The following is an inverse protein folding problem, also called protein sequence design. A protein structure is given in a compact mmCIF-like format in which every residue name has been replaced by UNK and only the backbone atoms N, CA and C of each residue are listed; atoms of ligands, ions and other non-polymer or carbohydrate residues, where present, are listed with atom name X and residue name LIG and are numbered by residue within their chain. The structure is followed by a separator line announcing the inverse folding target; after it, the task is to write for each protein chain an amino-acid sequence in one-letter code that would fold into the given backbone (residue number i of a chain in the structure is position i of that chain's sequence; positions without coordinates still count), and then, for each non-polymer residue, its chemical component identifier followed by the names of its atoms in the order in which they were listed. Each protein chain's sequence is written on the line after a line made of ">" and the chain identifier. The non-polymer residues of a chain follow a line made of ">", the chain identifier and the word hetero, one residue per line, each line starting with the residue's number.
data_IF_347261460814
#
_entry.id   IF_347261460814
#
_cell.length_a   1.000
_cell.length_b   1.000
_cell.length_c   1.000
_cell.angle_alpha   90.00
_cell.angle_beta   90.00
_cell.angle_gamma   90.00
#
_symmetry.space_group_name_H-M   'P 1'
#
loop_
_entity.id
_entity.type
_entity.pdbx_description
1 polymer ?
#
# COMPACT_ATOMS: atom_id res chain seq x y z
N UNK A 1 -19.91 -4.99 12.67
CA UNK A 1 -19.68 -6.05 12.03
C UNK A 1 -19.74 -6.55 10.73
N UNK A 2 -20.72 -5.91 9.84
CA UNK A 2 -20.89 -6.39 8.38
C UNK A 2 -19.65 -5.79 7.75
N UNK A 3 -18.95 -4.44 8.05
CA UNK A 3 -18.07 -3.62 7.04
C UNK A 3 -16.66 -4.42 7.89
N UNK A 4 -16.32 -4.38 8.89
CA UNK A 4 -15.40 -5.76 9.55
C UNK A 4 -15.04 -7.05 8.73
N UNK A 5 -15.77 -7.55 8.94
CA UNK A 5 -15.69 -8.55 8.19
C UNK A 5 -15.94 -8.37 6.50
N UNK A 6 -16.26 -7.51 5.51
CA UNK A 6 -15.87 -7.62 4.26
C UNK A 6 -14.51 -7.26 4.30
N UNK A 7 -13.78 -6.09 5.20
CA UNK A 7 -11.98 -5.48 5.02
C UNK A 7 -11.42 -7.13 5.27
N UNK A 8 -11.73 -7.84 6.23
CA UNK A 8 -11.31 -9.24 6.30
C UNK A 8 -11.40 -9.91 5.29
N UNK A 9 -12.38 -9.79 4.53
CA UNK A 9 -12.17 -10.82 3.27
C UNK A 9 -11.63 -9.86 2.23
N UNK A 10 -11.37 -8.44 1.92
CA UNK A 10 -10.61 -8.38 1.05
C UNK A 10 -9.27 -8.31 1.11
N UNK A 11 -8.68 -8.36 2.20
CA UNK A 11 -7.41 -8.75 2.64
C UNK A 11 -6.54 -9.97 2.27
N UNK A 12 -7.54 -10.87 1.90
CA UNK A 12 -7.27 -12.34 1.88
C UNK A 12 -7.48 -12.44 -0.28
N UNK A 13 -7.79 -11.14 -0.61
CA UNK A 13 -8.50 -11.11 -1.94
C UNK A 13 -7.23 -11.01 -2.89
N UNK A 14 -7.28 -12.62 -4.10
CA UNK A 14 -6.06 -12.25 -4.84
C UNK A 14 -6.40 -11.35 -6.32
N UNK A 15 -5.34 -10.62 -6.45
CA UNK A 15 -5.84 -9.40 -7.82
C UNK A 15 -4.65 -9.50 -8.61
N UNK A 16 -5.48 -9.59 -10.03
CA UNK A 16 -4.05 -9.32 -11.08
C UNK A 16 -3.99 -7.58 -11.57
N UNK A 17 -3.22 -7.13 -11.25
CA UNK A 17 -3.08 -5.93 -11.84
C UNK A 17 -2.09 -5.85 -13.11
N UNK A 18 -2.84 -5.75 -14.57
CA UNK A 18 -1.94 -5.94 -15.02
C UNK A 18 -0.86 -6.71 -15.79
N UNK A 19 -0.61 -7.92 -14.99
CA UNK A 19 0.23 -8.46 -14.86
C UNK A 19 -0.27 -10.17 -14.53
N UNK A 20 0.66 -11.41 -15.11
CA UNK A 20 0.00 -12.81 -14.84
C UNK A 20 0.29 -13.18 -13.17
N UNK A 21 1.41 -12.20 -12.07
CA UNK A 21 1.27 -12.76 -10.68
C UNK A 21 -0.34 -12.17 -10.23
N UNK A 22 -0.34 -12.82 -8.83
CA UNK A 22 -1.43 -12.88 -8.52
C UNK A 22 -1.14 -12.12 -6.89
N UNK A 23 -1.57 -11.02 -6.64
CA UNK A 23 -1.31 -10.04 -5.89
C UNK A 23 -1.74 -9.95 -4.53
N UNK A 24 -1.52 -9.76 -3.09
CA UNK A 24 -2.46 -9.91 -2.03
C UNK A 24 -2.12 -8.04 -1.58
N UNK A 25 -3.13 -7.64 -0.98
CA UNK A 25 -3.45 -6.77 -0.19
C UNK A 25 -1.84 -5.99 0.34
N UNK A 26 -1.39 -6.29 1.10
CA UNK A 26 0.27 -6.43 1.34
C UNK A 26 0.96 -5.97 0.79
N UNK A 27 1.09 -6.68 -0.80
CA UNK A 27 1.94 -6.50 -1.36
C UNK A 27 1.82 -5.23 -2.40
N UNK A 28 0.76 -5.38 -2.57
CA UNK A 28 -0.58 -4.04 -3.57
C UNK A 28 0.25 -2.85 -2.90
N UNK A 29 0.13 -2.70 -1.59
CA UNK A 29 0.36 -1.52 -0.47
C UNK A 29 1.94 -0.98 -0.65
N UNK A 30 2.67 -1.70 -0.64
CA UNK A 30 3.75 -1.45 -0.89
C UNK A 30 4.59 -1.47 -2.22
N UNK A 31 3.78 -2.02 -2.48
CA UNK A 31 4.38 -1.57 -4.48
C UNK A 31 3.52 -0.42 -4.74
N UNK A 32 2.26 0.42 -4.26
CA UNK A 32 2.49 1.27 -4.54
C UNK A 32 2.99 2.67 -4.02
N UNK A 33 3.26 2.45 -2.36
CA UNK A 33 4.20 2.82 -1.61
C UNK A 33 6.35 3.09 -2.69
N UNK A 34 6.26 1.83 -3.06
CA UNK A 34 7.46 2.26 -3.67
C UNK A 34 7.38 3.02 -5.04
N UNK A 35 6.28 2.79 -5.96
CA UNK A 35 5.83 3.60 -7.05
C UNK A 35 5.84 4.98 -6.98
N UNK A 36 5.17 5.42 -5.67
CA UNK A 36 4.64 6.47 -5.57
C UNK A 36 5.78 7.56 -4.73
N UNK A 37 6.66 6.73 -4.16
CA UNK A 37 8.01 7.70 -3.31
C UNK A 37 9.21 6.08 -3.87
N UNK A 38 9.21 6.81 -5.38
CA UNK A 38 11.18 6.48 -5.41
C UNK A 38 12.59 6.59 -4.04
N UNK A 39 12.90 5.27 -4.47
CA UNK A 39 14.17 5.23 -3.47
C UNK A 39 14.04 5.14 -2.38
N UNK A 40 12.91 4.98 -1.58
CA UNK A 40 12.87 4.27 0.07
C UNK A 40 13.96 3.23 0.11
N UNK A 41 14.32 3.41 1.41
CA UNK A 41 14.42 1.96 2.50
C UNK A 41 13.62 1.40 3.11
N UNK A 42 14.11 -0.11 3.31
CA UNK A 42 13.09 -1.29 4.17
C UNK A 42 12.84 0.09 5.37
N UNK A 43 13.81 0.92 6.01
CA UNK A 43 13.39 1.32 7.42
C UNK A 43 12.22 2.23 7.16
N UNK A 44 12.17 3.43 5.77
CA UNK A 44 11.50 3.97 5.55
C UNK A 44 9.98 3.62 5.45
N UNK A 45 9.93 2.86 4.52
CA UNK A 45 8.77 1.88 3.84
C UNK A 45 7.88 1.48 5.22
N UNK A 46 8.58 0.64 6.36
CA UNK A 46 7.99 0.50 7.49
C UNK A 46 7.02 1.21 8.34
N UNK A 47 7.95 2.32 8.58
CA UNK A 47 7.55 4.11 9.71
C UNK A 47 6.08 4.47 8.70
N UNK A 48 6.11 4.46 7.21
CA UNK A 48 5.41 5.17 6.49
C UNK A 48 4.01 3.90 6.76
N UNK A 49 4.08 3.13 6.40
CA UNK A 49 3.02 1.52 6.61
C UNK A 49 2.91 1.51 7.83
N UNK A 50 3.54 1.76 8.97
CA UNK A 50 3.07 1.49 10.53
C UNK A 50 3.08 -0.43 10.61
N UNK A 51 4.26 -0.47 10.25
CA UNK A 51 4.45 -1.85 9.75
C UNK A 51 6.14 -2.03 10.86
N UNK A 52 5.86 -3.50 11.02
CA UNK A 52 7.87 -3.92 11.66
C UNK A 52 8.47 -3.66 10.42
N UNK A 53 9.75 -3.80 10.08
CA UNK A 53 11.31 -3.85 9.37
C UNK A 53 10.89 -5.43 8.66
N UNK A 54 10.79 -6.42 9.93
CA UNK A 54 10.04 -7.82 9.38
C UNK A 54 9.22 -8.18 8.46
N UNK A 55 8.12 -7.56 8.53
CA UNK A 55 6.74 -7.72 7.63
C UNK A 55 6.99 -7.16 6.47
N UNK A 56 7.70 -5.72 6.40
CA UNK A 56 8.19 -5.11 5.08
C UNK A 56 9.06 -6.05 4.22
N UNK A 57 9.89 -6.26 4.79
CA UNK A 57 11.35 -7.72 4.37
C UNK A 57 10.54 -8.63 3.78
N UNK A 58 9.49 -9.03 4.52
CA UNK A 58 8.93 -10.41 3.86
C UNK A 58 7.66 -10.30 2.80
N UNK A 59 7.32 -9.24 2.34
CA UNK A 59 6.37 -8.69 1.60
C UNK A 59 7.25 -8.42 0.51
N UNK A 60 8.58 -7.53 0.71
CA UNK A 60 9.73 -7.81 -0.20
C UNK A 60 10.18 -8.50 -0.80
N UNK A 61 10.41 -10.10 -0.42
CA UNK A 61 10.78 -11.29 -0.99
C UNK A 61 9.84 -11.54 -1.93
N UNK A 62 8.78 -11.50 -1.45
CA UNK A 62 7.24 -12.02 -2.45
C UNK A 62 7.56 -11.10 -3.42
N UNK A 63 7.48 -9.91 -3.59
CA UNK A 63 7.56 -8.63 -4.92
C UNK A 63 8.62 -9.05 -5.64
N UNK A 64 9.96 -9.65 -4.82
CA UNK A 64 10.69 -9.58 -5.91
C UNK A 64 11.25 -11.13 -6.17
N UNK A 65 11.05 -12.13 -5.73
CA UNK A 65 10.38 -13.65 -6.30
C UNK A 65 9.29 -13.26 -7.17
N UNK A 66 8.63 -12.01 -7.62
CA UNK A 66 7.43 -12.04 -8.41
C UNK A 66 8.24 -11.22 -10.07
N UNK A 67 9.53 -10.85 -9.53
CA UNK A 67 10.42 -9.68 -10.53
C UNK A 67 9.24 -8.53 -10.67
N UNK A 68 8.53 -7.83 -9.48
CA UNK A 68 7.71 -6.30 -9.35
C UNK A 68 8.82 -5.39 -8.57
N UNK A 69 9.64 -5.37 -8.27
CA UNK A 69 10.53 -4.87 -7.31
C UNK A 69 12.27 -5.12 -7.46
N UNK A 70 13.09 -4.14 -7.54
CA UNK A 70 14.75 -4.32 -7.48
C UNK A 70 15.31 -3.67 -6.41
N UNK A 71 16.20 -4.02 -5.97
CA UNK A 71 17.03 -2.93 -5.14
C UNK A 71 17.89 -2.50 -5.90
N UNK A 72 18.44 -1.30 -5.92
CA UNK A 72 19.74 -0.47 -6.50
C UNK A 72 20.41 0.07 -5.41
N UNK A 73 21.47 0.66 -5.54
CA UNK A 73 22.78 1.21 -4.90
C UNK A 73 21.28 2.70 -4.80
N UNK A 74 21.97 3.40 -3.77
CA UNK A 74 21.09 5.01 -3.73
C UNK A 74 22.22 5.69 -4.92
N UNK A 75 21.87 6.52 -5.50
CA UNK A 75 23.29 7.73 -5.97
C UNK A 75 23.79 8.42 -5.38
N UNK A 76 23.39 9.08 -4.13
CA UNK A 76 23.72 9.45 -3.47
C UNK A 76 24.59 9.06 -2.29
N UNK A 77 24.40 7.99 -1.87
CA UNK A 77 25.05 7.13 -0.68
C UNK A 77 24.93 5.13 -1.40
N UNK A 78 26.02 4.95 -1.82
CA UNK A 78 26.32 3.84 -2.26
C UNK A 78 26.26 2.58 -1.43
N UNK A 79 26.53 3.14 -0.12
CA UNK A 79 25.94 2.06 0.97
C UNK A 79 24.73 1.94 1.59
N UNK A 80 23.49 3.00 1.06
CA UNK A 80 22.12 2.28 0.63
C UNK A 80 21.49 2.16 -0.15
N UNK A 81 20.49 0.75 -0.03
CA UNK A 81 19.73 0.15 -0.94
C UNK A 81 18.37 0.83 -1.00
N UNK A 82 18.34 1.09 -2.38
CA UNK A 82 16.93 1.83 -2.09
C UNK A 82 16.13 0.86 -3.17
N UNK A 83 14.57 0.78 -2.95
CA UNK A 83 13.50 0.21 -3.49
C UNK A 83 13.23 0.28 -5.07
N UNK A 84 12.83 -0.33 -5.85
CA UNK A 84 12.70 0.55 -6.94
C UNK A 84 11.60 -0.59 -7.52
N UNK A 85 10.53 0.06 -8.35
CA UNK A 85 9.75 -0.55 -9.60
C UNK A 85 10.61 -1.19 -10.84
N UNK A 86 10.35 -2.80 -10.72
CA UNK A 86 10.71 -3.43 -12.62
C UNK A 86 9.52 -2.42 -13.37
N UNK A 87 10.09 -2.92 -14.61
CA UNK A 87 9.20 -2.30 -16.00
C UNK A 87 7.71 -3.13 -15.37
N UNK A 88 7.83 -4.53 -15.04
CA UNK A 88 6.59 -5.36 -14.44
C UNK A 88 5.70 -4.80 -13.04
N UNK A 89 6.71 -4.40 -12.07
CA UNK A 89 6.48 -3.70 -11.52
C UNK A 89 5.36 -2.41 -11.38
N UNK A 90 6.28 -1.18 -12.48
CA UNK A 90 5.52 -0.17 -12.88
C UNK A 90 3.88 -0.65 -13.75
N UNK A 91 3.94 -1.49 -14.60
CA UNK A 91 2.82 -2.43 -15.09
C UNK A 91 1.69 -2.14 -14.18
N UNK A 92 2.02 -3.41 -13.37
CA UNK A 92 0.97 -3.28 -12.20
C UNK A 92 0.63 -1.90 -11.19
N UNK A 93 1.81 -1.49 -10.73
CA UNK A 93 1.13 -0.02 -10.15
C UNK A 93 0.41 0.87 -10.91
N UNK A 94 0.69 0.96 -11.94
CA UNK A 94 -0.05 1.98 -12.89
C UNK A 94 -1.99 1.25 -13.16
N UNK A 95 -1.65 -0.23 -13.21
CA UNK A 95 -2.89 -1.05 -13.42
C UNK A 95 -3.64 -0.56 -12.09
N UNK A 96 -2.81 -0.18 -11.09
CA UNK A 96 -3.65 -0.71 -9.89
C UNK A 96 -4.30 1.22 -9.67
N UNK A 97 -3.22 1.72 -9.64
CA UNK A 97 -4.09 3.10 -9.90
C UNK A 97 -5.01 3.49 -10.44
N UNK A 98 -5.14 2.97 -11.68
CA UNK A 98 -5.92 3.22 -12.99
C UNK A 98 -7.41 2.58 -12.76
N UNK A 99 -7.20 1.24 -11.46
CA UNK A 99 -8.79 0.61 -10.85
C UNK A 99 -9.29 1.54 -10.05
N UNK A 100 -8.48 2.19 -9.12
CA UNK A 100 -8.96 2.87 -8.37
C UNK A 100 -9.53 3.99 -9.15
N UNK A 101 -9.26 4.87 -10.04
CA UNK A 101 -10.13 5.84 -10.78
C UNK A 101 -11.19 5.26 -11.25
N UNK A 102 -11.20 4.12 -11.66
CA UNK A 102 -11.90 3.25 -12.76
C UNK A 102 -13.52 2.81 -11.77
N UNK A 103 -13.18 2.05 -10.49
CA UNK A 103 -13.74 1.22 -9.88
C UNK A 103 -13.90 1.64 -8.08
N UNK A 104 -14.08 2.45 -8.29
CA UNK A 104 -14.27 3.33 -6.90
C UNK A 104 -15.60 3.43 -6.51
N UNK A 105 -16.47 3.57 -7.59
CA UNK A 105 -18.08 3.14 -7.17
C UNK A 105 -18.78 4.54 -6.89
N UNK A 106 -17.49 5.54 -7.07
CA UNK A 106 -18.00 7.23 -6.76
C UNK A 106 -17.91 7.44 -4.92
N UNK A 107 -17.06 6.61 -4.42
CA UNK A 107 -16.90 6.50 -3.16
C UNK A 107 -15.92 7.83 -2.79
N UNK A 108 -14.90 8.13 -4.00
CA UNK A 108 -13.61 9.08 -4.02
C UNK A 108 -14.64 10.50 -3.91
N UNK A 109 -15.50 10.60 -5.07
CA UNK A 109 -16.41 11.85 -5.39
C UNK A 109 -17.27 12.21 -3.99
N UNK A 110 -17.54 11.17 -3.57
CA UNK A 110 -18.42 11.17 -2.06
C UNK A 110 -17.43 11.72 -1.04
N UNK A 111 -16.64 11.66 -0.97
CA UNK A 111 -14.99 12.10 0.01
C UNK A 111 -14.84 12.52 -0.40
N UNK A 112 -14.27 12.99 -1.41
CA UNK A 112 -13.87 15.02 -1.80
C UNK A 112 -15.13 15.84 -1.46
N UNK A 113 -16.68 15.92 -1.27
CA UNK A 113 -17.54 16.69 -1.65
C UNK A 113 -18.07 17.03 0.29
N UNK A 114 -16.86 16.05 0.66
CA UNK A 114 -17.19 15.98 2.78
C UNK A 114 -16.65 17.85 3.09
N UNK A 115 -17.03 18.28 3.93
CA UNK A 115 -16.92 19.11 4.95
C UNK A 115 -15.61 18.70 5.53
N UNK A 116 -14.48 20.33 5.75
CA UNK A 116 -13.72 19.65 6.64
C UNK A 116 -14.16 19.83 7.95
N UNK A 117 -15.24 20.02 8.34
CA UNK A 117 -15.56 19.75 9.51
C UNK A 117 -15.83 17.61 9.25
N UNK A 118 -16.25 17.68 9.00
CA UNK A 118 -16.74 16.36 8.30
C UNK A 118 -15.57 15.27 8.35
N UNK A 119 -14.49 16.09 7.63
CA UNK A 119 -13.65 15.08 7.37
C UNK A 119 -12.31 15.06 8.89
N UNK A 120 -12.36 16.35 9.50
CA UNK A 120 -11.92 16.50 10.60
C UNK A 120 -12.44 15.57 12.00
N UNK A 121 -13.91 15.28 11.74
CA UNK A 121 -14.50 14.50 12.66
C UNK A 121 -14.36 12.95 12.68
N UNK A 122 -14.49 12.42 11.24
CA UNK A 122 -13.63 11.29 11.20
C UNK A 122 -12.71 10.46 11.42
N UNK A 123 -11.60 11.46 10.85
CA UNK A 123 -9.83 11.43 11.32
C UNK A 123 -9.80 11.73 12.86
N UNK A 124 -10.58 12.25 14.03
CA UNK A 124 -10.91 11.64 15.29
C UNK A 124 -11.60 10.90 15.58
N UNK A 125 -12.41 10.35 15.38
CA UNK A 125 -13.55 8.78 15.41
C UNK A 125 -12.61 7.48 14.96
N UNK A 126 -12.01 7.74 14.17
CA UNK A 126 -10.50 6.78 13.27
C UNK A 126 -9.55 6.56 14.20
N UNK A 127 -8.77 7.91 14.49
CA UNK A 127 -7.70 7.63 16.16
C UNK A 127 -8.26 6.96 17.28
N UNK A 128 -9.58 7.48 17.35
CA UNK A 128 -10.07 7.17 19.00
C UNK A 128 -10.60 5.52 18.98
N UNK A 129 -11.36 5.09 17.79
CA UNK A 129 -11.90 3.68 17.39
C UNK A 129 -10.08 2.83 17.50
N UNK A 130 -8.76 3.21 16.68
CA UNK A 130 -7.76 2.69 16.87
C UNK A 130 -7.14 2.51 18.50
N UNK A 131 -7.30 3.60 18.92
CA UNK A 131 -6.61 3.69 20.17
C UNK A 131 -7.61 2.58 21.47
N UNK A 132 -8.49 2.52 20.80
CA UNK A 132 -9.43 1.41 21.58
C UNK A 132 -9.26 0.11 21.26
N UNK A 133 -8.88 0.05 20.43
CA UNK A 133 -8.36 -1.69 19.28
C UNK A 133 -7.31 -1.86 19.95
N UNK A 134 -5.58 -1.11 20.24
CA UNK A 134 -5.06 -1.40 20.85
C UNK A 134 -4.75 -1.65 22.14
N UNK A 135 -5.85 -1.48 22.80
CA UNK A 135 -6.12 -1.76 24.60
C UNK A 135 -6.96 -2.92 24.53
N UNK A 136 -7.33 -3.73 23.44
CA UNK A 136 -7.79 -4.82 23.38
C UNK A 136 -6.63 -6.17 23.52
#
# INVERSE_FOLDING_TARGET
>A
MGLVRRTAELENRPWHFGTAEILYRSEIFLLELIGDQEGLSVTEAADLLGITKGAVSQTLKKLDAKGLIEKRADPVNSLKACLCLTNKGKSAFYAHKHWHETMDGGFMDYFSRLSRENISFLEEFLNQLDAFLDNW
#
